data_IF_387630615694
#
_entry.id   IF_387630615694
#
_cell.length_a   1.000
_cell.length_b   1.000
_cell.length_c   1.000
_cell.angle_alpha   90.00
_cell.angle_beta   90.00
_cell.angle_gamma   90.00
#
_symmetry.space_group_name_H-M   'P 1'
#
loop_
_entity.id
_entity.type
_entity.pdbx_description
1 polymer ?
#
# COMPACT_ATOMS: atom_id res chain seq x y z
N UNK A 1 -73.28 63.29 32.91
CA UNK A 1 -71.95 62.53 33.14
C UNK A 1 -71.13 62.23 31.52
N UNK A 2 -70.30 62.78 31.39
CA UNK A 2 -69.30 63.33 30.44
C UNK A 2 -68.84 62.27 29.25
N UNK A 3 -69.80 61.93 28.18
CA UNK A 3 -69.88 61.17 26.94
C UNK A 3 -68.68 61.58 26.46
N UNK A 4 -67.93 62.79 26.50
CA UNK A 4 -66.59 63.01 25.90
C UNK A 4 -65.71 62.30 26.53
N UNK A 5 -65.84 61.79 28.01
CA UNK A 5 -64.68 61.27 28.38
C UNK A 5 -64.39 59.72 28.59
N UNK A 6 -65.57 59.31 28.06
CA UNK A 6 -65.83 58.00 28.12
C UNK A 6 -64.75 57.65 26.56
N UNK A 7 -65.49 58.65 26.01
CA UNK A 7 -64.63 58.57 24.17
C UNK A 7 -63.36 58.80 24.09
N UNK A 8 -62.58 59.84 24.71
CA UNK A 8 -61.14 59.50 24.95
C UNK A 8 -60.35 58.43 25.64
N UNK A 9 -61.16 58.21 27.33
CA UNK A 9 -60.83 56.73 27.00
C UNK A 9 -60.57 55.49 26.51
N UNK A 10 -62.00 55.22 25.56
CA UNK A 10 -62.14 54.27 24.23
C UNK A 10 -60.44 54.41 23.77
N UNK A 11 -60.89 55.73 23.19
CA UNK A 11 -59.58 56.39 21.97
C UNK A 11 -58.57 55.73 22.56
N UNK A 12 -58.14 55.91 23.48
CA UNK A 12 -56.69 55.68 24.13
C UNK A 12 -56.07 54.20 24.38
N UNK A 13 -57.25 53.50 24.82
CA UNK A 13 -57.42 52.07 24.67
C UNK A 13 -57.04 51.18 23.31
N UNK A 14 -57.59 52.13 22.43
CA UNK A 14 -57.46 51.28 20.99
C UNK A 14 -56.32 52.20 20.27
N UNK A 15 -55.78 53.10 21.14
CA UNK A 15 -54.16 53.57 20.94
C UNK A 15 -53.13 52.33 21.03
N UNK A 16 -53.20 51.87 23.00
CA UNK A 16 -52.39 51.45 23.19
C UNK A 16 -52.58 50.24 22.81
N UNK A 17 -53.44 49.17 22.05
CA UNK A 17 -53.68 48.26 21.39
C UNK A 17 -52.88 47.77 20.21
N UNK A 18 -53.32 48.80 19.28
CA UNK A 18 -52.51 49.62 17.83
C UNK A 18 -50.81 49.66 18.44
N UNK A 19 -50.33 50.60 19.40
CA UNK A 19 -49.12 50.30 19.65
C UNK A 19 -48.92 48.95 19.56
N UNK A 20 -49.42 48.03 21.00
CA UNK A 20 -49.07 46.55 21.01
C UNK A 20 -48.61 45.75 20.08
N UNK A 21 -49.47 45.72 19.27
CA UNK A 21 -49.90 45.52 18.00
C UNK A 21 -48.88 45.44 17.22
N UNK A 22 -48.47 46.56 16.82
CA UNK A 22 -47.32 47.09 15.97
C UNK A 22 -45.93 46.17 16.49
N UNK A 23 -45.89 46.55 17.86
CA UNK A 23 -44.12 45.62 18.76
C UNK A 23 -44.48 44.51 18.21
N UNK A 24 -45.55 43.82 18.33
CA UNK A 24 -45.81 42.42 17.70
C UNK A 24 -45.69 41.72 16.62
N UNK A 25 -46.11 42.72 15.77
CA UNK A 25 -45.84 42.71 14.01
C UNK A 25 -44.69 43.28 13.82
N UNK A 26 -43.87 43.81 14.39
CA UNK A 26 -42.45 44.47 14.27
C UNK A 26 -41.37 43.15 14.05
N UNK A 27 -41.74 42.47 16.05
CA UNK A 27 -40.77 41.47 16.36
C UNK A 27 -40.98 40.25 15.46
N UNK A 28 -42.53 40.24 14.91
CA UNK A 28 -42.85 38.96 14.20
C UNK A 28 -42.09 38.86 12.92
N UNK A 29 -42.22 40.40 12.09
CA UNK A 29 -41.57 40.41 10.93
C UNK A 29 -39.85 40.58 11.77
N UNK A 30 -39.56 40.40 12.42
CA UNK A 30 -37.82 40.37 12.83
C UNK A 30 -37.35 38.64 12.74
N UNK A 31 -38.64 37.82 13.46
CA UNK A 31 -38.54 36.62 13.57
C UNK A 31 -38.84 35.84 12.61
N UNK A 32 -39.43 36.15 11.29
CA UNK A 32 -40.09 35.65 9.88
C UNK A 32 -38.71 35.55 8.60
N UNK A 33 -37.50 36.57 9.18
CA UNK A 33 -36.36 36.54 8.82
C UNK A 33 -35.18 35.41 9.04
N UNK A 34 -35.59 34.85 10.38
CA UNK A 34 -34.78 33.73 11.10
C UNK A 34 -35.42 32.38 10.38
N UNK A 35 -36.72 32.55 10.10
CA UNK A 35 -37.50 30.97 9.44
C UNK A 35 -36.58 30.86 7.85
N UNK A 36 -36.16 31.68 7.27
CA UNK A 36 -35.79 31.37 5.68
C UNK A 36 -33.99 30.80 6.15
N UNK A 37 -33.32 30.98 7.20
CA UNK A 37 -32.00 30.87 7.60
C UNK A 37 -32.40 29.63 8.16
N UNK A 38 -33.26 28.95 8.77
CA UNK A 38 -33.12 27.00 9.29
C UNK A 38 -33.72 26.45 8.41
N UNK A 39 -33.75 26.78 6.81
CA UNK A 39 -34.03 25.84 5.72
C UNK A 39 -32.69 25.86 4.93
N UNK A 40 -32.20 27.28 5.13
CA UNK A 40 -30.54 26.84 4.22
C UNK A 40 -29.77 26.21 5.11
N UNK A 41 -29.77 26.56 6.61
CA UNK A 41 -28.42 25.26 7.19
C UNK A 41 -28.96 24.06 7.33
N UNK A 42 -30.66 24.06 6.99
CA UNK A 42 -30.48 22.37 7.19
C UNK A 42 -30.22 21.89 5.49
N UNK A 43 -30.40 22.16 4.36
CA UNK A 43 -29.62 22.04 3.26
C UNK A 43 -28.05 22.04 3.03
N UNK A 44 -27.04 22.97 3.95
CA UNK A 44 -26.15 23.19 3.40
C UNK A 44 -25.17 22.19 4.62
N UNK A 45 -25.92 21.39 5.54
CA UNK A 45 -25.46 20.61 6.31
C UNK A 45 -25.45 19.07 5.36
N UNK A 46 -27.00 18.51 4.97
CA UNK A 46 -26.97 17.38 4.22
C UNK A 46 -26.04 17.49 3.09
N UNK A 47 -25.56 18.50 2.37
CA UNK A 47 -24.44 18.81 1.06
C UNK A 47 -23.25 18.23 1.72
N UNK A 48 -22.51 18.77 2.87
CA UNK A 48 -21.44 18.62 3.71
C UNK A 48 -21.38 17.27 3.74
N UNK A 49 -22.29 16.51 4.38
CA UNK A 49 -22.29 14.97 5.20
C UNK A 49 -22.54 14.03 3.79
N UNK A 50 -23.26 14.19 3.15
CA UNK A 50 -23.01 13.17 1.85
C UNK A 50 -21.43 13.53 1.09
N UNK A 51 -20.89 14.53 1.32
CA UNK A 51 -19.14 14.58 0.72
C UNK A 51 -18.62 13.70 1.56
N UNK A 52 -18.63 13.61 3.16
CA UNK A 52 -17.74 12.81 4.13
C UNK A 52 -18.18 11.72 4.11
N UNK A 53 -19.02 10.80 3.60
CA UNK A 53 -19.65 10.01 4.22
C UNK A 53 -19.24 9.16 2.39
N UNK A 54 -19.07 10.10 1.56
CA UNK A 54 -18.64 9.38 0.23
C UNK A 54 -16.97 9.21 0.45
N UNK A 55 -16.49 10.12 1.31
CA UNK A 55 -14.91 10.03 1.42
C UNK A 55 -14.73 9.38 2.45
N UNK A 56 -15.43 9.08 3.79
CA UNK A 56 -15.63 7.64 4.17
C UNK A 56 -15.89 6.40 3.42
N UNK A 57 -16.50 6.16 2.97
CA UNK A 57 -17.03 4.90 1.82
C UNK A 57 -15.67 4.09 1.06
N UNK A 58 -15.29 5.20 0.34
CA UNK A 58 -13.81 5.25 -0.24
C UNK A 58 -12.74 4.75 0.13
N UNK A 59 -12.86 5.62 1.38
CA UNK A 59 -11.37 4.93 2.33
C UNK A 59 -11.54 3.22 2.52
N UNK A 60 -12.79 3.30 3.08
CA UNK A 60 -13.41 1.61 3.43
C UNK A 60 -13.00 0.95 2.49
N UNK A 61 -13.45 1.27 1.14
CA UNK A 61 -13.35 0.65 -0.05
C UNK A 61 -12.12 0.48 -0.44
N UNK A 62 -10.94 1.51 -0.02
CA UNK A 62 -9.61 1.52 -0.21
C UNK A 62 -9.10 0.54 0.67
N UNK A 63 -9.37 0.46 1.73
CA UNK A 63 -9.24 -0.02 3.01
C UNK A 63 -9.02 -2.00 3.11
N UNK A 64 -10.05 -2.13 2.41
CA UNK A 64 -10.80 -3.60 2.18
C UNK A 64 -9.96 -4.23 0.82
N UNK A 65 -9.96 -3.44 -0.42
CA UNK A 65 -9.31 -3.41 -1.36
C UNK A 65 -7.75 -3.93 -1.20
N UNK A 66 -7.10 -2.98 -0.04
CA UNK A 66 -5.71 -3.14 0.61
C UNK A 66 -5.31 -4.65 1.12
N UNK A 67 -6.46 -5.15 2.21
CA UNK A 67 -6.50 -6.01 2.58
C UNK A 67 -6.91 -7.22 1.96
N UNK A 68 -7.93 -7.07 1.09
CA UNK A 68 -7.70 -8.15 -0.23
C UNK A 68 -6.34 -8.78 -1.08
N UNK A 69 -6.19 -7.65 -1.81
CA UNK A 69 -4.74 -7.36 -2.17
C UNK A 69 -3.20 -8.18 -1.58
N UNK A 70 -3.21 -7.90 -0.27
CA UNK A 70 -2.32 -8.20 0.77
C UNK A 70 -3.01 -9.59 1.20
N UNK A 71 -3.61 -10.04 0.86
CA UNK A 71 -4.05 -11.84 1.54
C UNK A 71 -3.79 -12.42 0.13
N UNK A 72 -3.83 -11.93 -1.36
CA UNK A 72 -3.81 -12.64 -2.58
C UNK A 72 -2.08 -12.90 -2.68
N UNK A 73 -1.25 -11.39 -2.21
CA UNK A 73 0.03 -11.43 -2.28
C UNK A 73 0.67 -12.35 -1.09
N UNK A 74 0.10 -12.74 -0.26
CA UNK A 74 0.48 -13.51 0.50
C UNK A 74 0.45 -14.94 0.14
N UNK A 75 -1.08 -15.54 -0.03
CA UNK A 75 -1.32 -16.35 -1.05
C UNK A 75 -0.23 -17.41 -1.85
N UNK A 76 0.08 -16.09 -2.98
CA UNK A 76 0.86 -16.25 -4.04
C UNK A 76 2.38 -16.40 -3.27
N UNK A 77 2.91 -15.58 -2.54
CA UNK A 77 4.10 -16.11 -1.52
C UNK A 77 4.33 -17.54 -0.60
N UNK A 78 3.30 -17.85 -0.30
CA UNK A 78 3.36 -19.06 0.44
C UNK A 78 3.16 -20.59 -1.02
N UNK A 79 2.47 -20.34 -2.29
CA UNK A 79 2.55 -20.84 -3.24
C UNK A 79 4.08 -21.03 -3.79
N UNK A 80 4.94 -19.40 -3.78
CA UNK A 80 6.36 -19.74 -4.26
C UNK A 80 7.10 -20.54 -3.50
N UNK A 81 7.04 -20.46 -1.81
CA UNK A 81 7.87 -20.94 -0.94
C UNK A 81 7.73 -22.37 -1.11
N UNK A 82 6.35 -23.11 -1.77
CA UNK A 82 6.16 -24.45 -1.62
C UNK A 82 7.32 -25.22 -3.03
N UNK A 83 7.00 -24.44 -3.86
CA UNK A 83 7.68 -24.66 -5.10
C UNK A 83 9.29 -24.38 -5.12
N UNK A 84 9.60 -23.50 -4.32
CA UNK A 84 10.87 -23.43 -3.86
C UNK A 84 11.59 -24.60 -2.74
N UNK A 85 10.79 -24.72 -1.89
CA UNK A 85 10.74 -26.06 -0.92
C UNK A 85 11.09 -27.67 -2.08
N UNK A 86 10.04 -27.83 -2.71
CA UNK A 86 10.06 -28.59 -3.56
C UNK A 86 11.46 -28.77 -4.74
N UNK A 87 11.87 -27.62 -5.25
CA UNK A 87 13.37 -27.69 -5.98
C UNK A 87 14.09 -27.51 -5.27
N UNK A 88 14.24 -27.14 -4.26
CA UNK A 88 15.87 -27.43 -2.96
C UNK A 88 15.27 -29.06 -2.20
N UNK A 89 13.89 -29.70 -2.47
CA UNK A 89 14.16 -31.36 -2.06
C UNK A 89 14.73 -31.99 -3.70
N UNK A 90 14.21 -31.39 -4.74
CA UNK A 90 14.62 -32.06 -5.83
C UNK A 90 16.37 -32.08 -5.67
N UNK A 91 17.12 -31.09 -5.58
CA UNK A 91 18.39 -30.50 -5.69
C UNK A 91 19.28 -31.59 -4.76
N UNK A 92 18.77 -31.72 -3.60
CA UNK A 92 18.92 -32.66 -2.21
C UNK A 92 19.29 -33.77 -3.14
N UNK A 93 18.13 -34.40 -3.91
CA UNK A 93 18.03 -35.70 -4.43
C UNK A 93 19.21 -36.16 -4.93
N UNK A 94 19.54 -35.23 -6.01
CA UNK A 94 20.25 -35.12 -7.00
C UNK A 94 21.62 -34.73 -6.32
N UNK A 95 21.82 -34.13 -5.54
CA UNK A 95 23.30 -33.94 -4.57
C UNK A 95 23.77 -35.29 -4.07
N UNK A 96 22.60 -36.06 -3.10
CA UNK A 96 23.15 -37.54 -3.16
C UNK A 96 23.15 -38.53 -3.72
N UNK A 97 22.47 -38.68 -4.62
CA UNK A 97 22.60 -39.49 -5.75
C UNK A 97 24.10 -39.22 -6.34
N UNK A 98 24.92 -38.13 -6.81
CA UNK A 98 26.24 -38.09 -7.55
C UNK A 98 27.12 -38.17 -6.30
N UNK A 99 26.94 -38.23 -4.70
CA UNK A 99 27.71 -38.39 -3.99
C UNK A 99 27.47 -40.22 -4.08
N UNK A 100 26.37 -40.78 -3.93
CA UNK A 100 26.82 -42.36 -4.01
C UNK A 100 27.30 -42.57 -5.37
N UNK A 101 27.18 -42.00 -6.22
CA UNK A 101 27.83 -42.50 -7.78
C UNK A 101 29.51 -42.14 -7.56
N UNK A 102 29.65 -41.18 -6.90
CA UNK A 102 31.51 -40.78 -6.69
C UNK A 102 31.47 -41.66 -5.81
N UNK A 103 31.13 -42.02 -4.69
CA UNK A 103 31.68 -43.68 -3.85
C UNK A 103 31.90 -44.43 -4.09
N UNK A 104 30.89 -44.79 -5.33
CA UNK A 104 30.94 -46.20 -5.76
C UNK A 104 31.98 -46.07 -7.17
N UNK A 105 31.95 -44.92 -7.82
CA UNK A 105 33.33 -44.58 -8.17
C UNK A 105 34.85 -45.02 -7.55
N UNK A 106 34.61 -44.42 -6.57
CA UNK A 106 36.18 -44.36 -5.72
C UNK A 106 36.24 -45.79 -5.34
N UNK A 107 35.40 -46.22 -5.03
CA UNK A 107 35.41 -47.93 -4.69
C UNK A 107 35.48 -49.10 -5.68
N UNK A 108 35.45 -48.14 -6.75
CA UNK A 108 36.07 -49.14 -8.41
C UNK A 108 37.37 -49.25 -8.48
N UNK A 109 37.47 -47.83 -8.39
CA UNK A 109 38.42 -47.30 -8.56
C UNK A 109 39.80 -48.21 -7.23
N UNK A 110 39.13 -47.99 -6.66
CA UNK A 110 40.20 -49.09 -5.39
C UNK A 110 40.22 -50.45 -5.53
N UNK A 111 39.37 -51.41 -6.17
CA UNK A 111 39.42 -52.71 -6.40
C UNK A 111 40.21 -52.92 -7.66
N UNK A 112 40.04 -52.18 -8.85
CA UNK A 112 40.45 -52.26 -10.19
C UNK A 112 42.61 -51.59 -9.76
N UNK A 113 42.72 -52.96 -10.19
CA UNK A 113 44.30 -53.67 -10.44
C UNK A 113 45.02 -52.20 -11.08
N UNK A 114 44.44 -51.86 -12.40
CA UNK A 114 45.10 -50.62 -13.11
C UNK A 114 44.96 -49.61 -12.82
N UNK A 115 44.37 -49.27 -11.94
CA UNK A 115 44.36 -48.03 -11.59
C UNK A 115 45.65 -47.23 -10.48
N UNK A 116 45.96 -48.38 -9.46
CA UNK A 116 47.08 -48.58 -8.63
C UNK A 116 48.61 -47.99 -9.59
N UNK A 117 48.46 -47.78 -11.05
CA UNK A 117 49.81 -47.71 -11.78
C UNK A 117 49.71 -46.21 -12.20
N UNK A 118 48.44 -45.57 -12.37
CA UNK A 118 48.17 -44.42 -12.30
C UNK A 118 47.97 -43.36 -11.07
N UNK A 119 47.73 -43.41 -10.09
CA UNK A 119 47.79 -42.46 -9.28
C UNK A 119 49.52 -41.97 -8.51
N UNK A 120 50.53 -43.23 -9.06
CA UNK A 120 52.05 -42.90 -8.82
C UNK A 120 52.27 -41.04 -10.01
N UNK A 121 51.24 -41.38 -11.05
CA UNK A 121 51.70 -40.87 -12.47
C UNK A 121 51.03 -39.36 -12.56
N UNK A 122 49.82 -39.15 -11.89
CA UNK A 122 49.20 -37.72 -11.97
C UNK A 122 49.20 -36.94 -10.83
N UNK A 123 49.90 -37.29 -9.52
CA UNK A 123 50.54 -36.12 -8.90
C UNK A 123 51.49 -34.67 -9.73
N UNK A 124 52.22 -34.84 -10.88
CA UNK A 124 53.09 -34.00 -11.42
C UNK A 124 51.98 -32.97 -11.50
N UNK A 125 50.79 -33.06 -12.49
CA UNK A 125 50.12 -32.28 -13.33
C UNK A 125 48.97 -31.40 -13.21
N UNK A 126 48.88 -30.94 -11.57
CA UNK A 126 47.41 -30.36 -11.10
C UNK A 126 47.21 -28.84 -10.80
N UNK A 127 48.50 -27.90 -11.31
CA UNK A 127 48.22 -26.58 -11.48
C UNK A 127 48.27 -25.66 -12.43
N UNK A 128 47.24 -25.62 -13.26
CA UNK A 128 47.39 -24.62 -13.96
C UNK A 128 45.97 -23.84 -14.50
N UNK A 129 44.65 -24.41 -14.55
CA UNK A 129 42.71 -24.33 -14.57
C UNK A 129 42.51 -23.17 -14.01
N UNK A 130 43.05 -22.21 -12.92
CA UNK A 130 42.43 -21.71 -12.08
C UNK A 130 42.62 -20.36 -12.32
N UNK A 131 43.55 -19.70 -12.60
CA UNK A 131 43.77 -18.51 -12.86
C UNK A 131 43.27 -18.16 -14.11
N UNK A 132 42.87 -19.08 -15.30
CA UNK A 132 41.91 -18.51 -16.49
C UNK A 132 40.17 -17.69 -15.81
N UNK A 133 40.00 -18.97 -14.84
CA UNK A 133 38.52 -18.28 -14.83
C UNK A 133 38.86 -16.82 -13.85
N UNK A 134 39.81 -17.18 -12.85
CA UNK A 134 39.79 -15.89 -11.98
C UNK A 134 39.76 -14.42 -13.06
N UNK A 135 40.75 -14.53 -13.99
CA UNK A 135 40.82 -13.42 -15.48
C UNK A 135 39.96 -12.77 -16.07
N UNK A 136 38.51 -13.91 -16.03
CA UNK A 136 37.42 -13.77 -16.49
C UNK A 136 36.32 -12.93 -16.08
N UNK A 137 36.44 -13.42 -14.57
CA UNK A 137 35.46 -12.48 -13.78
C UNK A 137 35.78 -11.35 -13.42
N UNK A 138 37.57 -10.81 -13.33
CA UNK A 138 38.13 -9.82 -13.54
C UNK A 138 37.53 -8.47 -14.14
N UNK A 139 37.50 -9.34 -15.39
CA UNK A 139 37.01 -8.41 -16.75
C UNK A 139 35.78 -8.14 -16.96
N UNK A 140 34.74 -8.84 -16.52
CA UNK A 140 33.77 -8.41 -16.51
C UNK A 140 33.27 -7.46 -15.61
N UNK A 141 33.73 -7.49 -14.50
CA UNK A 141 33.47 -6.74 -13.15
C UNK A 141 33.60 -5.49 -13.69
N UNK A 142 35.33 -5.10 -14.16
CA UNK A 142 36.09 -3.83 -14.92
C UNK A 142 34.91 -3.42 -16.12
N UNK A 143 34.21 -4.14 -16.72
CA UNK A 143 33.17 -3.69 -17.67
C UNK A 143 31.65 -2.81 -16.99
N UNK A 144 31.44 -4.03 -16.17
CA UNK A 144 30.46 -3.37 -15.35
C UNK A 144 30.82 -2.12 -14.74
N UNK A 145 31.57 -1.75 -14.87
CA UNK A 145 31.70 -0.57 -13.73
C UNK A 145 31.80 0.93 -14.70
N UNK A 146 33.12 0.46 -16.04
CA UNK A 146 32.65 1.24 -16.73
C UNK A 146 31.55 1.65 -17.28
N UNK A 147 30.56 1.17 -17.30
CA UNK A 147 29.28 1.07 -17.96
C UNK A 147 28.44 1.90 -16.90
N UNK A 148 28.62 1.82 -15.63
CA UNK A 148 28.13 2.62 -14.81
C UNK A 148 28.68 4.22 -14.78
N UNK A 149 30.01 4.50 -14.70
CA UNK A 149 30.73 5.48 -14.95
C UNK A 149 30.31 6.28 -16.01
N UNK A 150 29.79 5.86 -17.28
CA UNK A 150 29.34 6.19 -18.19
C UNK A 150 27.72 6.68 -18.64
N UNK A 151 26.81 5.94 -17.74
CA UNK A 151 25.51 6.43 -17.40
C UNK A 151 25.34 7.81 -16.50
N UNK A 152 26.75 7.89 -15.63
CA UNK A 152 26.70 9.07 -14.11
C UNK A 152 27.60 10.53 -15.10
N UNK A 153 27.52 10.93 -16.52
CA UNK A 153 28.41 11.84 -16.14
C UNK A 153 27.11 12.46 -17.12
N UNK A 154 26.65 14.10 -16.59
CA UNK A 154 25.57 14.58 -16.82
C UNK A 154 26.27 15.08 -18.13
N UNK A 155 26.14 15.18 -18.95
CA UNK A 155 26.06 16.36 -20.28
C UNK A 155 26.11 17.60 -19.92
N UNK A 156 26.91 18.29 -19.69
CA UNK A 156 27.20 19.54 -19.35
C UNK A 156 26.95 20.32 -20.70
#
# INVERSE_FOLDING_TARGET
MDNNVIVWIVVAVVAVIVIVALLLAARKRRNQRRHVEAKQIREDLTTHVAKVDKREALADETAARARAAEAEAQAKAAEAARLKDQADSHRGVVAESREEIDERRRHADRIDPKTKVRDDADDSHGVKHDDAARDAAAQRDAAAQQDAARRDTPRR
#
